data_IF_786213082392
#
_entry.id   IF_786213082392
#
_cell.length_a   1.000
_cell.length_b   1.000
_cell.length_c   1.000
_cell.angle_alpha   90.00
_cell.angle_beta   90.00
_cell.angle_gamma   90.00
#
_symmetry.space_group_name_H-M   'P 1'
#
loop_
_entity.id
_entity.type
_entity.pdbx_description
1 polymer ?
#
# COMPACT_ATOMS: atom_id res chain seq x y z
N UNK A 1 -5.15 -0.40 1.21
CA UNK A 1 -5.32 -2.10 1.63
C UNK A 1 -4.10 -2.85 2.02
N UNK A 2 -3.22 -3.31 2.56
CA UNK A 2 -1.50 -3.57 2.61
C UNK A 2 -1.64 -5.39 2.48
N UNK A 3 -2.23 -5.83 1.50
CA UNK A 3 -2.48 -7.06 1.08
C UNK A 3 -1.52 -7.94 0.22
N UNK A 4 -0.70 -6.98 -1.05
CA UNK A 4 -0.39 -8.23 -1.73
C UNK A 4 1.03 -7.49 -2.67
N UNK A 5 1.26 -6.31 -1.17
CA UNK A 5 2.73 -5.27 -2.30
C UNK A 5 3.57 -4.82 -0.50
N UNK A 6 4.65 -6.22 -0.68
CA UNK A 6 5.44 -5.38 0.59
C UNK A 6 6.19 -4.29 0.36
N UNK A 7 6.26 -3.83 1.15
CA UNK A 7 7.19 -2.01 1.03
C UNK A 7 7.70 -1.72 2.15
N UNK A 8 9.13 -2.77 2.56
CA UNK A 8 9.61 -2.87 3.82
C UNK A 8 10.34 -1.47 3.93
N UNK A 9 10.59 -0.69 2.89
CA UNK A 9 11.70 0.60 2.79
C UNK A 9 10.64 1.58 3.63
N UNK A 10 9.48 1.07 3.70
CA UNK A 10 8.39 2.34 4.52
C UNK A 10 8.44 2.10 5.77
N UNK A 11 9.05 1.03 6.30
CA UNK A 11 9.65 1.05 7.90
C UNK A 11 10.73 1.99 8.27
N UNK A 12 11.63 2.43 7.42
CA UNK A 12 12.64 3.67 7.75
C UNK A 12 12.04 4.97 7.75
N UNK A 13 11.10 4.98 6.82
CA UNK A 13 10.59 6.64 6.83
C UNK A 13 9.30 7.07 7.89
N UNK A 14 8.82 6.12 9.04
CA UNK A 14 7.82 6.03 9.95
C UNK A 14 7.55 7.14 10.56
N UNK A 15 7.09 7.84 10.44
CA UNK A 15 6.41 9.46 11.19
C UNK A 15 7.53 10.04 10.71
N UNK A 16 8.19 10.14 9.03
CA UNK A 16 8.46 11.11 8.48
C UNK A 16 7.54 11.94 7.68
N UNK A 17 7.92 13.45 7.54
CA UNK A 17 6.97 14.17 6.90
C UNK A 17 6.89 13.18 5.34
N UNK A 18 6.33 13.28 4.61
CA UNK A 18 5.69 13.23 3.38
C UNK A 18 6.34 14.03 2.41
N UNK A 19 7.60 13.98 1.85
CA UNK A 19 8.29 14.20 0.89
C UNK A 19 7.76 15.04 -0.27
N UNK A 20 7.90 16.78 -0.11
CA UNK A 20 7.37 17.46 -1.47
C UNK A 20 7.29 16.96 -2.83
N UNK A 21 8.40 16.39 -3.02
CA UNK A 21 8.74 15.76 -4.26
C UNK A 21 7.61 14.80 -4.33
N UNK A 22 7.28 14.02 -3.35
CA UNK A 22 5.61 13.15 -3.73
C UNK A 22 4.58 14.10 -4.14
N UNK A 23 4.30 14.94 -3.47
CA UNK A 23 3.15 15.90 -3.35
C UNK A 23 3.20 16.77 -4.19
N UNK A 24 4.03 17.54 -4.59
CA UNK A 24 4.56 18.31 -6.02
C UNK A 24 3.20 19.67 -5.67
N UNK A 25 3.30 19.66 -4.42
CA UNK A 25 1.77 20.93 -4.31
C UNK A 25 0.68 20.41 -4.35
N UNK A 26 0.21 19.57 -4.53
CA UNK A 26 -1.32 18.71 -4.64
C UNK A 26 -1.92 18.65 -3.39
N UNK A 27 -3.09 18.77 -3.34
CA UNK A 27 -3.78 18.42 -2.08
C UNK A 27 -3.99 17.20 -2.25
N UNK A 28 -4.06 16.15 -1.25
CA UNK A 28 -4.03 14.69 -1.34
C UNK A 28 -5.74 14.41 -1.44
N UNK A 29 -6.61 15.17 -0.36
CA UNK A 29 -7.73 15.22 -0.33
C UNK A 29 -8.64 16.10 -0.03
N UNK A 30 -9.94 16.29 0.00
CA UNK A 30 -10.79 16.89 0.80
C UNK A 30 -10.84 16.46 2.29
N UNK A 31 -10.66 15.06 2.64
CA UNK A 31 -10.91 14.66 3.75
C UNK A 31 -9.49 15.47 4.84
N UNK A 32 -8.67 15.72 4.12
CA UNK A 32 -6.94 15.97 4.97
C UNK A 32 -6.93 17.64 4.72
N UNK A 33 -7.54 18.04 4.09
CA UNK A 33 -8.03 19.75 4.85
C UNK A 33 -7.42 20.80 5.93
N UNK A 34 -7.71 19.84 6.89
CA UNK A 34 -7.42 20.16 8.45
C UNK A 34 -5.80 19.44 8.95
N UNK A 35 -5.29 18.44 8.37
CA UNK A 35 -4.06 17.84 8.86
C UNK A 35 -3.09 18.88 8.83
N UNK A 36 -2.43 19.12 9.95
CA UNK A 36 -0.85 19.92 9.97
C UNK A 36 0.40 19.54 9.18
N UNK A 37 0.20 17.84 9.42
CA UNK A 37 1.31 16.43 9.25
C UNK A 37 0.65 15.79 8.27
N UNK A 38 1.26 15.78 7.68
CA UNK A 38 1.34 14.18 6.36
C UNK A 38 2.69 12.90 6.59
N UNK A 39 2.46 12.40 8.32
CA UNK A 39 3.04 11.42 8.58
C UNK A 39 3.14 10.20 7.76
N UNK A 40 4.26 9.59 7.20
CA UNK A 40 4.43 7.86 6.29
C UNK A 40 4.11 7.17 7.78
N UNK A 41 2.92 5.97 7.34
CA UNK A 41 2.30 5.52 8.16
C UNK A 41 2.84 3.87 7.84
N UNK A 42 3.79 3.30 7.57
CA UNK A 42 4.23 2.26 6.92
C UNK A 42 2.84 0.56 7.51
N UNK A 43 3.07 -0.57 6.62
CA UNK A 43 2.12 -1.66 7.07
C UNK A 43 2.27 -2.10 8.74
N UNK A 44 1.09 -2.05 9.54
CA UNK A 44 1.24 -2.95 10.86
C UNK A 44 0.82 -4.29 10.27
N UNK A 45 1.35 -4.76 9.36
CA UNK A 45 0.88 -6.30 9.04
C UNK A 45 2.26 -6.59 8.60
N UNK A 46 2.08 -8.18 8.71
CA UNK A 46 3.15 -8.81 8.31
C UNK A 46 3.50 -10.06 7.24
N UNK A 47 3.76 -9.70 6.38
CA UNK A 47 4.78 -10.19 5.03
C UNK A 47 5.11 -11.35 4.85
N UNK A 48 5.30 -12.22 3.73
CA UNK A 48 5.92 -13.62 3.80
C UNK A 48 5.95 -14.15 2.39
N UNK A 49 6.53 -14.65 2.13
CA UNK A 49 7.12 -15.07 0.55
C UNK A 49 6.31 -16.44 0.56
N UNK A 50 5.46 -16.77 -0.12
CA UNK A 50 4.70 -17.92 -0.28
C UNK A 50 4.75 -18.60 -1.64
N UNK A 51 4.34 -20.09 -1.90
CA UNK A 51 3.78 -20.82 -2.94
C UNK A 51 5.62 -21.16 -3.67
N UNK A 52 5.96 -21.60 -4.55
CA UNK A 52 7.15 -21.47 -5.54
C UNK A 52 7.12 -20.40 -6.47
N UNK A 53 6.39 -19.32 -6.57
CA UNK A 53 6.50 -17.89 -7.43
C UNK A 53 7.26 -17.61 -6.26
N UNK A 54 7.35 -17.91 -4.84
CA UNK A 54 7.42 -16.92 -3.93
C UNK A 54 7.03 -15.10 -3.70
N UNK A 55 5.65 -15.13 -3.97
CA UNK A 55 4.84 -14.22 -3.74
C UNK A 55 4.65 -13.19 -2.68
N UNK A 56 4.97 -12.15 -2.55
CA UNK A 56 5.12 -11.32 -0.91
C UNK A 56 3.25 -11.19 -0.43
N UNK A 57 2.75 -11.89 0.70
CA UNK A 57 1.30 -12.05 0.76
C UNK A 57 1.09 -11.70 2.26
N UNK A 58 0.43 -10.91 2.47
CA UNK A 58 0.01 -10.02 3.74
C UNK A 58 -0.46 -11.26 5.08
N UNK A 59 -0.20 -11.38 5.79
CA UNK A 59 -0.80 -12.30 7.13
C UNK A 59 -2.53 -12.45 7.25
N UNK A 60 -3.45 -11.37 6.71
CA UNK A 60 -4.37 -11.46 6.81
C UNK A 60 -5.22 -12.07 5.66
N UNK A 61 -3.88 -12.65 4.73
CA UNK A 61 -4.64 -13.75 3.77
C UNK A 61 -4.49 -14.82 3.71
N UNK A 62 -4.46 -15.41 4.51
CA UNK A 62 -4.04 -16.84 5.25
C UNK A 62 -4.43 -17.95 3.84
N UNK A 63 -5.44 -17.91 3.64
CA UNK A 63 -5.91 -19.36 3.16
C UNK A 63 -5.59 -18.78 1.20
N UNK A 64 -5.54 -17.35 0.83
CA UNK A 64 -5.15 -17.07 -0.26
C UNK A 64 -4.02 -16.86 -0.69
N UNK A 65 -3.26 -17.22 0.93
CA UNK A 65 -1.86 -17.52 0.04
C UNK A 65 -0.82 -19.18 0.11
N UNK A 66 -2.48 -19.86 0.68
CA UNK A 66 -1.97 -21.07 0.72
C UNK A 66 -2.18 -22.13 -0.85
N UNK A 67 -2.65 -20.91 -1.45
CA UNK A 67 -3.56 -21.65 -3.01
C UNK A 67 -2.86 -20.36 -4.21
N UNK A 68 -1.25 -19.78 -3.86
CA UNK A 68 -0.99 -18.89 -4.71
C UNK A 68 -0.46 -19.42 -5.90
N UNK A 69 0.23 -20.23 -6.04
CA UNK A 69 0.43 -21.03 -7.03
C UNK A 69 -0.77 -21.08 -7.99
N UNK A 70 -2.08 -21.13 -7.23
CA UNK A 70 -3.15 -22.15 -8.94
C UNK A 70 -3.92 -20.13 -8.56
N UNK A 71 -3.58 -18.88 -8.89
CA UNK A 71 -4.00 -17.74 -9.08
C UNK A 71 -3.17 -16.61 -9.84
N UNK A 72 -3.62 -16.14 -10.61
CA UNK A 72 -2.72 -15.43 -11.41
C UNK A 72 -3.19 -13.95 -10.73
N UNK A 73 -1.90 -12.89 -10.28
CA UNK A 73 -1.87 -11.71 -9.79
C UNK A 73 -1.50 -10.59 -10.50
N UNK A 74 -2.14 -10.00 -10.94
CA UNK A 74 -2.23 -8.91 -12.15
C UNK A 74 -1.50 -7.44 -11.28
N UNK A 75 -0.52 -7.14 -11.69
CA UNK A 75 0.09 -5.61 -10.86
C UNK A 75 0.37 -4.83 -11.72
N UNK A 76 -0.48 -4.64 -12.76
CA UNK A 76 -0.83 -3.84 -14.09
C UNK A 76 -2.09 -2.52 -13.82
N UNK A 77 -2.89 -2.65 -13.19
CA UNK A 77 -3.93 -2.10 -12.45
C UNK A 77 -3.05 -0.41 -12.14
N UNK A 78 -3.23 1.00 -13.04
CA UNK A 78 -2.68 2.41 -12.38
C UNK A 78 -4.35 3.17 -12.18
N UNK A 79 -4.30 3.94 -11.38
CA UNK A 79 -5.63 5.14 -11.77
C UNK A 79 -4.87 6.29 -11.07
N UNK A 80 -5.42 7.55 -11.79
CA UNK A 80 -5.20 9.15 -11.05
C UNK A 80 -6.57 9.24 -9.91
N UNK A 81 -7.46 8.37 -10.20
CA UNK A 81 -8.63 9.01 -8.72
C UNK A 81 -7.83 8.31 -7.54
N UNK A 82 -8.07 9.44 -6.46
CA UNK A 82 -7.67 9.32 -4.94
C UNK A 82 -8.26 8.56 -3.82
N UNK A 83 -9.73 8.42 -4.81
CA UNK A 83 -11.24 7.72 -4.11
C UNK A 83 -12.20 7.46 -5.37
N UNK A 84 -13.29 6.28 -4.71
CA UNK A 84 -14.10 5.91 -5.37
C UNK A 84 -15.09 7.15 -5.41
N UNK A 85 -14.92 8.49 -5.50
CA UNK A 85 -16.36 9.28 -5.48
C UNK A 85 -17.49 8.82 -6.46
N UNK A 86 -18.65 8.94 -6.57
CA UNK A 86 -19.47 9.36 -7.34
C UNK A 86 -19.24 10.91 -7.72
N UNK A 87 -19.04 11.62 -8.60
CA UNK A 87 -18.56 13.16 -8.80
C UNK A 87 -19.68 13.45 -8.62
#
# INVERSE_FOLDING_TARGET
MDLLDYKPVMKDWYDTELPDSIRQGQRLTGMTSGQSRFPIAPSVFEFAQHGQSGTWISELLPYTASMVDDIAIIRSMNTEAINHEPG
#
